data_IF_981333102485
#
_entry.id   IF_981333102485
#
_cell.length_a   1.000
_cell.length_b   1.000
_cell.length_c   1.000
_cell.angle_alpha   90.00
_cell.angle_beta   90.00
_cell.angle_gamma   90.00
#
_symmetry.space_group_name_H-M   'P 1'
#
loop_
_entity.id
_entity.type
_entity.pdbx_description
1 polymer ?
#
# COMPACT_ATOMS: atom_id res chain seq x y z
N UNK A 1 -32.87 43.92 -45.98
CA UNK A 1 -33.82 43.12 -45.66
C UNK A 1 -33.60 41.81 -45.70
N UNK A 2 -33.73 41.60 -44.05
CA UNK A 2 -34.51 39.89 -43.57
C UNK A 2 -33.55 38.82 -43.83
N UNK A 3 -32.75 37.98 -43.01
CA UNK A 3 -32.55 37.74 -41.62
C UNK A 3 -31.83 36.22 -41.37
N UNK A 4 -30.87 36.70 -40.48
CA UNK A 4 -30.19 35.28 -39.45
C UNK A 4 -31.10 34.36 -38.90
N UNK A 5 -30.61 33.13 -39.37
CA UNK A 5 -30.85 31.95 -39.12
C UNK A 5 -29.74 31.68 -38.00
N UNK A 6 -30.78 31.28 -36.86
CA UNK A 6 -29.93 30.73 -35.34
C UNK A 6 -30.59 29.41 -35.89
N UNK A 7 -29.82 28.09 -34.86
CA UNK A 7 -29.82 26.78 -35.23
C UNK A 7 -30.69 26.11 -33.74
N UNK A 8 -31.65 25.53 -33.39
CA UNK A 8 -32.35 25.39 -32.70
C UNK A 8 -31.90 24.39 -31.32
N UNK A 9 -32.28 24.24 -30.14
CA UNK A 9 -31.89 24.26 -28.61
C UNK A 9 -33.19 23.07 -28.44
N UNK A 10 -32.84 21.53 -28.15
CA UNK A 10 -34.28 21.29 -28.17
C UNK A 10 -34.52 20.62 -26.38
N UNK A 11 -36.00 20.99 -26.32
CA UNK A 11 -36.67 20.89 -24.95
C UNK A 11 -36.46 19.80 -23.96
N UNK A 12 -36.90 20.34 -22.84
CA UNK A 12 -36.66 19.12 -21.25
C UNK A 12 -37.63 18.34 -21.46
N UNK A 13 -38.28 17.36 -21.17
CA UNK A 13 -39.30 16.64 -21.09
C UNK A 13 -39.34 16.41 -19.97
N UNK A 14 -40.68 16.99 -18.88
CA UNK A 14 -41.06 16.84 -17.64
C UNK A 14 -41.47 15.51 -17.29
N UNK A 15 -40.77 14.51 -16.38
CA UNK A 15 -41.18 13.25 -15.67
C UNK A 15 -41.81 13.56 -14.76
N UNK A 16 -42.81 13.10 -14.53
CA UNK A 16 -44.33 13.25 -13.01
C UNK A 16 -43.58 12.36 -11.79
N UNK A 17 -43.89 13.04 -10.87
CA UNK A 17 -43.18 11.85 -9.59
C UNK A 17 -44.99 11.43 -9.17
N UNK A 18 -44.91 10.21 -9.29
CA UNK A 18 -46.14 9.44 -9.03
C UNK A 18 -45.78 8.92 -7.43
N UNK A 19 -46.86 9.31 -6.60
CA UNK A 19 -46.76 9.08 -5.49
C UNK A 19 -47.47 7.85 -5.11
N UNK A 20 -46.71 6.21 -4.95
CA UNK A 20 -47.60 5.54 -4.29
C UNK A 20 -47.48 5.41 -2.56
N UNK A 21 -48.43 5.58 -1.98
CA UNK A 21 -49.04 5.54 -0.56
C UNK A 21 -49.33 3.75 -0.33
N UNK A 22 -48.70 3.44 0.16
CA UNK A 22 -49.00 1.99 0.63
C UNK A 22 -49.82 2.34 2.18
N UNK A 23 -50.90 2.18 2.46
CA UNK A 23 -51.86 1.71 2.97
C UNK A 23 -51.98 0.68 3.92
N UNK A 24 -51.13 1.11 5.01
CA UNK A 24 -51.03 -0.18 5.94
C UNK A 24 -52.07 -0.66 6.98
N UNK A 25 -52.50 -1.45 6.28
CA UNK A 25 -53.58 -2.51 7.08
C UNK A 25 -53.84 -3.79 8.13
N UNK A 26 -54.01 -3.16 9.24
CA UNK A 26 -53.87 -3.68 10.43
C UNK A 26 -55.00 -4.98 10.40
N UNK A 27 -54.88 -6.04 10.94
CA UNK A 27 -56.04 -7.08 11.69
C UNK A 27 -55.73 -7.91 12.93
N UNK A 28 -56.82 -7.54 13.85
CA UNK A 28 -56.37 -8.59 14.66
C UNK A 28 -57.41 -9.51 14.99
N UNK A 29 -56.92 -10.38 16.16
CA UNK A 29 -57.68 -11.45 16.70
C UNK A 29 -57.41 -13.10 16.23
N UNK A 30 -57.33 -14.24 16.53
CA UNK A 30 -57.53 -14.35 18.57
C UNK A 30 -56.63 -16.06 18.37
N UNK A 31 -56.46 -16.55 19.09
CA UNK A 31 -55.84 -18.15 20.25
C UNK A 31 -56.65 -18.72 19.44
N UNK A 32 -55.94 -20.25 19.46
CA UNK A 32 -55.85 -20.79 20.39
C UNK A 32 -55.35 -22.48 19.86
N UNK A 33 -54.39 -23.13 20.18
CA UNK A 33 -54.07 -24.81 20.05
C UNK A 33 -52.39 -24.80 19.67
N UNK A 34 -51.90 -25.55 20.95
CA UNK A 34 -50.68 -25.91 21.20
C UNK A 34 -50.46 -27.20 20.27
N UNK A 35 -49.39 -27.21 20.20
CA UNK A 35 -48.72 -28.76 19.14
C UNK A 35 -46.86 -28.54 19.67
N UNK A 36 -46.55 -29.59 20.64
CA UNK A 36 -45.21 -30.08 21.09
C UNK A 36 -44.35 -30.29 20.35
N UNK A 37 -43.13 -29.94 20.14
CA UNK A 37 -42.12 -30.46 19.81
C UNK A 37 -41.27 -29.93 18.34
N UNK A 38 -40.46 -29.34 18.38
CA UNK A 38 -38.88 -29.12 17.53
C UNK A 38 -38.25 -28.60 17.86
N UNK A 39 -37.46 -28.54 18.84
CA UNK A 39 -36.29 -28.24 19.69
C UNK A 39 -35.00 -27.65 17.68
N UNK A 40 -35.41 -26.82 17.31
CA UNK A 40 -34.18 -26.50 16.50
C UNK A 40 -33.12 -26.23 16.98
N UNK A 41 -31.75 -27.15 17.08
CA UNK A 41 -30.68 -26.66 17.03
C UNK A 41 -30.04 -25.46 16.78
N UNK A 42 -30.22 -24.19 17.35
CA UNK A 42 -29.71 -23.23 16.48
C UNK A 42 -27.74 -23.63 17.27
N UNK A 43 -27.11 -23.98 16.57
CA UNK A 43 -26.14 -24.08 16.61
C UNK A 43 -25.27 -22.45 16.45
N UNK A 44 -24.37 -22.31 17.52
CA UNK A 44 -24.26 -20.85 18.07
C UNK A 44 -22.74 -20.64 16.85
N UNK A 45 -23.25 -19.48 16.16
CA UNK A 45 -21.82 -19.22 14.72
C UNK A 45 -20.78 -19.34 15.62
N UNK A 46 -19.83 -19.99 15.45
CA UNK A 46 -18.46 -20.28 15.48
C UNK A 46 -17.72 -19.29 14.36
N UNK A 47 -17.00 -18.24 14.59
CA UNK A 47 -16.05 -17.66 13.87
C UNK A 47 -16.31 -18.40 12.96
N UNK A 48 -16.50 -17.32 11.86
CA UNK A 48 -16.73 -17.53 10.02
C UNK A 48 -15.06 -17.81 9.91
N UNK A 49 -14.62 -19.30 10.06
CA UNK A 49 -12.97 -19.40 9.72
C UNK A 49 -13.29 -19.81 8.10
N UNK A 50 -12.44 -18.70 7.53
CA UNK A 50 -12.06 -18.77 6.40
C UNK A 50 -11.86 -20.11 5.57
N UNK A 51 -11.20 -20.84 6.02
CA UNK A 51 -10.70 -22.07 6.22
C UNK A 51 -11.37 -22.73 5.29
N UNK A 52 -10.92 -23.46 4.16
CA UNK A 52 -11.93 -24.46 3.96
C UNK A 52 -12.39 -25.58 4.71
N UNK A 53 -13.68 -26.09 4.32
CA UNK A 53 -14.10 -27.43 4.90
C UNK A 53 -13.36 -28.65 3.62
N UNK A 54 -12.49 -29.78 4.64
CA UNK A 54 -12.52 -31.06 4.14
C UNK A 54 -12.37 -32.34 4.22
N UNK A 55 -12.76 -33.11 3.57
CA UNK A 55 -12.57 -34.70 3.70
C UNK A 55 -14.09 -34.85 4.62
N UNK A 56 -13.84 -35.31 6.07
CA UNK A 56 -14.64 -35.56 7.11
C UNK A 56 -15.60 -34.41 7.72
N UNK A 57 -14.87 -33.08 7.38
CA UNK A 57 -15.87 -31.89 7.72
C UNK A 57 -16.86 -31.42 6.60
N UNK A 58 -17.22 -32.10 5.92
CA UNK A 58 -17.97 -31.80 5.23
C UNK A 58 -19.21 -32.89 5.79
N UNK A 59 -20.44 -32.13 5.57
CA UNK A 59 -21.88 -32.81 6.77
C UNK A 59 -22.76 -33.06 5.70
N UNK A 60 -22.77 -32.42 4.22
CA UNK A 60 -23.96 -33.14 3.24
C UNK A 60 -24.05 -33.80 2.80
N UNK A 61 -25.20 -34.40 2.44
CA UNK A 61 -25.07 -35.74 1.72
C UNK A 61 -24.94 -35.86 0.58
N UNK A 62 -25.13 -34.90 -0.84
CA UNK A 62 -24.90 -34.71 -1.74
C UNK A 62 -24.01 -33.71 -1.79
N UNK A 63 -23.18 -33.79 -2.99
CA UNK A 63 -21.86 -32.61 -3.38
C UNK A 63 -22.07 -32.76 -4.98
N UNK A 64 -21.71 -31.63 -5.76
CA UNK A 64 -21.01 -31.40 -6.84
C UNK A 64 -19.69 -31.62 -7.47
N UNK A 65 -19.21 -33.25 -7.85
CA UNK A 65 -17.68 -33.56 -7.36
C UNK A 65 -17.34 -32.80 -8.66
N UNK A 66 -16.01 -32.28 -8.64
CA UNK A 66 -14.82 -32.09 -9.35
C UNK A 66 -13.71 -32.36 -9.22
N UNK A 67 -13.12 -33.11 -10.44
CA UNK A 67 -11.83 -33.94 -10.31
C UNK A 67 -11.11 -33.21 -10.61
N UNK A 68 -9.59 -33.23 -10.23
CA UNK A 68 -8.23 -32.92 -10.29
C UNK A 68 -7.90 -31.85 -11.36
N UNK A 69 -7.71 -32.66 -12.24
CA UNK A 69 -7.81 -31.57 -13.67
C UNK A 69 -9.20 -30.86 -13.94
N UNK A 70 -9.98 -30.45 -13.43
CA UNK A 70 -11.15 -29.57 -13.13
C UNK A 70 -12.46 -30.69 -13.98
N UNK A 71 -11.78 -32.10 -13.86
CA UNK A 71 -13.21 -32.67 -14.90
C UNK A 71 -14.55 -32.73 -13.97
N UNK A 72 -15.81 -32.59 -14.56
CA UNK A 72 -17.07 -32.44 -13.84
C UNK A 72 -17.41 -33.66 -13.64
N UNK A 73 -17.25 -34.52 -12.52
CA UNK A 73 -17.88 -35.72 -12.75
C UNK A 73 -19.79 -35.41 -12.59
N UNK A 74 -19.96 -34.66 -11.98
CA UNK A 74 -21.44 -34.58 -11.49
C UNK A 74 -21.87 -34.20 -10.03
N UNK A 75 -22.91 -34.84 -9.75
CA UNK A 75 -23.89 -35.00 -8.69
C UNK A 75 -23.71 -36.50 -8.04
N UNK A 76 -23.27 -36.52 -6.93
CA UNK A 76 -22.48 -38.22 -6.20
C UNK A 76 -22.70 -37.49 -4.98
N UNK A 77 -22.96 -38.52 -4.32
CA UNK A 77 -22.81 -38.99 -3.14
C UNK A 77 -21.82 -38.58 -2.16
N UNK A 78 -21.50 -38.06 -0.93
CA UNK A 78 -20.47 -37.59 -0.10
C UNK A 78 -19.03 -38.78 -0.27
N UNK A 79 -20.02 -40.45 0.43
CA UNK A 79 -19.61 -41.60 0.32
C UNK A 79 -18.34 -41.57 -0.80
N UNK A 80 -18.98 -41.57 -1.75
CA UNK A 80 -18.53 -41.96 -3.48
C UNK A 80 -17.78 -40.90 -3.16
N UNK A 81 -17.54 -39.47 -3.19
CA UNK A 81 -16.55 -38.85 -3.14
C UNK A 81 -15.58 -38.76 -2.34
N UNK A 82 -15.58 -39.17 -1.18
CA UNK A 82 -14.66 -39.84 -0.48
C UNK A 82 -13.44 -40.62 -0.60
N UNK A 83 -14.84 -41.73 -1.18
CA UNK A 83 -13.51 -42.93 -1.58
C UNK A 83 -12.49 -42.84 -3.07
N UNK A 84 -13.12 -41.97 -3.97
CA UNK A 84 -12.40 -41.19 -5.23
C UNK A 84 -11.30 -40.68 -4.84
N UNK A 85 -11.31 -39.64 -3.49
CA UNK A 85 -10.79 -38.91 -3.00
C UNK A 85 -9.32 -39.80 -2.41
N UNK A 86 -9.54 -40.58 -1.95
CA UNK A 86 -9.23 -41.68 -1.01
C UNK A 86 -8.71 -42.87 -2.34
N UNK A 87 -8.85 -43.10 -2.98
CA UNK A 87 -8.59 -43.56 -4.56
C UNK A 87 -7.18 -42.66 -5.18
N UNK A 88 -7.60 -42.02 -5.70
CA UNK A 88 -6.49 -40.65 -6.10
C UNK A 88 -5.47 -40.35 -4.89
N UNK A 89 -5.85 -41.02 -3.67
CA UNK A 89 -4.63 -40.08 -2.21
C UNK A 89 -4.35 -38.31 -2.92
N UNK A 90 -5.79 -37.91 -2.58
CA UNK A 90 -6.69 -36.56 -2.57
C UNK A 90 -7.18 -36.35 -1.61
N UNK A 91 -7.27 -34.93 -1.72
CA UNK A 91 -8.54 -34.41 -0.27
C UNK A 91 -9.46 -34.34 -1.37
N UNK A 92 -10.43 -34.02 -0.78
CA UNK A 92 -12.21 -33.68 -0.69
C UNK A 92 -12.30 -32.36 -0.08
N UNK A 93 -12.13 -31.37 -1.06
CA UNK A 93 -12.07 -29.58 -0.44
C UNK A 93 -13.32 -29.22 -1.25
N UNK A 94 -14.28 -28.44 -0.44
CA UNK A 94 -15.16 -27.96 -0.50
C UNK A 94 -14.79 -26.19 -0.78
N UNK A 95 -15.20 -26.23 -2.06
CA UNK A 95 -14.79 -24.98 -2.52
C UNK A 95 -15.94 -23.70 -2.53
N UNK A 96 -16.64 -24.35 -2.75
CA UNK A 96 -18.41 -23.15 -2.59
C UNK A 96 -19.27 -24.08 -2.27
N UNK A 97 -19.28 -23.61 -0.72
CA UNK A 97 -20.65 -23.85 0.37
C UNK A 97 -21.85 -23.08 0.14
N UNK A 98 -21.81 -21.87 -0.65
CA UNK A 98 -23.38 -21.61 -1.06
C UNK A 98 -23.96 -22.06 -2.23
N UNK A 99 -23.41 -23.05 -2.34
CA UNK A 99 -24.16 -23.83 -3.77
C UNK A 99 -25.13 -24.77 -3.54
N UNK A 100 -26.30 -25.06 -4.31
CA UNK A 100 -27.15 -26.52 -4.03
C UNK A 100 -27.07 -27.13 -5.24
N UNK A 101 -26.37 -28.31 -5.00
CA UNK A 101 -25.68 -28.63 -4.37
C UNK A 101 -24.33 -28.42 -3.98
N UNK A 102 -23.71 -28.33 -2.77
CA UNK A 102 -22.11 -27.64 -2.84
C UNK A 102 -21.16 -28.18 -3.57
N UNK A 103 -20.50 -27.67 -4.50
CA UNK A 103 -19.14 -27.53 -4.87
C UNK A 103 -17.76 -27.98 -3.89
N UNK A 104 -17.52 -29.67 -4.42
CA UNK A 104 -16.40 -30.06 -3.59
C UNK A 104 -15.49 -30.49 -5.28
N UNK A 105 -14.35 -30.23 -4.71
CA UNK A 105 -13.25 -31.10 -5.42
C UNK A 105 -12.08 -31.28 -5.20
N UNK A 106 -11.61 -32.44 -5.83
CA UNK A 106 -10.69 -33.45 -5.61
C UNK A 106 -9.18 -32.60 -5.79
N UNK A 107 -8.09 -32.45 -4.35
CA UNK A 107 -7.39 -31.15 -4.60
C UNK A 107 -6.22 -31.74 -3.47
N UNK A 108 -5.28 -31.74 -3.40
CA UNK A 108 -4.08 -31.65 -2.31
C UNK A 108 -4.20 -30.12 -1.69
N UNK A 109 -4.83 -30.70 -0.02
CA UNK A 109 -5.22 -29.17 0.76
C UNK A 109 -4.11 -28.72 1.27
N UNK A 110 -2.84 -29.24 1.28
CA UNK A 110 -1.55 -28.80 2.07
C UNK A 110 -1.15 -28.15 1.26
N UNK A 111 -1.13 -28.28 -0.39
CA UNK A 111 -0.56 -27.43 -1.57
C UNK A 111 -1.10 -26.37 -1.67
N UNK A 112 -2.38 -26.34 -2.02
CA UNK A 112 -3.20 -25.07 -2.49
C UNK A 112 -3.20 -24.29 -0.79
N UNK A 113 -3.17 -24.90 0.57
CA UNK A 113 -2.61 -23.75 1.74
C UNK A 113 -1.59 -23.29 1.16
N UNK A 114 -0.13 -23.98 0.85
CA UNK A 114 0.56 -22.77 0.69
C UNK A 114 0.89 -22.30 0.00
N UNK A 115 0.32 -22.34 -1.37
CA UNK A 115 0.14 -22.28 -2.44
C UNK A 115 -0.75 -20.58 -2.24
N UNK A 116 -1.78 -20.76 -1.48
CA UNK A 116 -2.57 -19.58 -0.80
C UNK A 116 -2.36 -18.62 -0.20
N UNK A 117 -1.54 -19.26 0.84
CA UNK A 117 -0.39 -18.61 1.71
C UNK A 117 0.63 -17.54 0.71
N UNK A 118 1.10 -18.19 0.22
CA UNK A 118 2.34 -17.76 -0.54
C UNK A 118 2.16 -16.56 -1.20
N UNK A 119 0.63 -16.71 -2.38
CA UNK A 119 0.29 -15.35 -2.96
C UNK A 119 -0.81 -14.56 -2.05
N UNK A 120 -0.67 -14.80 -0.84
CA UNK A 120 -1.21 -13.86 -0.12
C UNK A 120 0.07 -12.93 0.65
N UNK A 121 0.89 -13.45 0.67
CA UNK A 121 2.25 -13.41 1.04
C UNK A 121 2.86 -12.08 -0.16
N UNK A 122 3.12 -12.54 -0.87
CA UNK A 122 3.32 -11.90 -2.27
C UNK A 122 2.22 -10.69 -2.34
N UNK A 123 0.93 -10.76 -2.49
CA UNK A 123 -0.17 -9.61 -2.90
C UNK A 123 0.01 -9.22 -1.99
N UNK A 124 0.43 -9.03 -0.50
CA UNK A 124 1.09 -8.06 0.34
C UNK A 124 1.96 -7.56 0.86
N UNK A 125 3.03 -7.93 0.14
CA UNK A 125 4.40 -7.30 -0.43
C UNK A 125 4.34 -6.41 -1.94
N UNK A 126 3.10 -6.93 -2.58
CA UNK A 126 3.51 -6.30 -3.85
C UNK A 126 2.31 -5.07 -3.44
N UNK A 127 1.25 -4.46 -2.40
CA UNK A 127 0.62 -4.01 -2.45
C UNK A 127 1.06 -3.16 -1.96
N UNK A 128 1.38 -1.75 -2.38
CA UNK A 128 2.42 -0.28 -2.14
C UNK A 128 1.39 0.21 -1.49
N UNK A 129 1.43 -0.17 -0.04
CA UNK A 129 0.75 0.75 1.52
C UNK A 129 1.16 2.09 1.20
N UNK A 130 0.69 2.75 0.37
CA UNK A 130 0.69 4.13 0.39
C UNK A 130 0.11 4.82 2.17
N UNK A 131 1.85 5.38 2.77
CA UNK A 131 2.16 5.93 3.84
C UNK A 131 1.08 7.45 4.20
N UNK A 132 0.83 8.19 4.73
CA UNK A 132 0.15 9.35 5.14
C UNK A 132 1.82 9.99 6.12
N UNK A 133 2.66 10.24 5.65
CA UNK A 133 3.80 11.38 6.35
C UNK A 133 3.07 12.47 6.54
N UNK A 134 3.72 13.08 8.19
CA UNK A 134 3.34 14.38 9.17
C UNK A 134 3.97 15.36 8.89
N UNK A 135 4.15 15.76 8.17
CA UNK A 135 5.05 17.68 8.29
C UNK A 135 4.60 18.69 9.32
N UNK A 136 5.23 18.97 10.13
CA UNK A 136 4.61 20.13 11.21
C UNK A 136 5.79 21.35 10.62
N UNK A 137 4.94 22.10 10.55
CA UNK A 137 5.68 23.62 10.22
C UNK A 137 5.06 24.65 10.92
N UNK A 138 6.00 25.97 11.31
CA UNK A 138 5.48 27.09 12.33
C UNK A 138 5.33 28.22 11.45
N UNK A 139 4.18 29.19 12.37
CA UNK A 139 3.66 29.92 10.96
C UNK A 139 4.96 31.38 11.20
N UNK A 140 6.27 31.54 11.60
CA UNK A 140 7.01 31.88 11.71
C UNK A 140 8.70 31.06 11.18
N UNK A 141 8.18 30.72 10.09
CA UNK A 141 9.70 29.65 9.94
C UNK A 141 10.46 30.14 8.97
N UNK A 142 11.63 30.27 9.59
CA UNK A 142 12.93 31.33 8.37
C UNK A 142 13.11 29.95 7.18
N UNK A 143 13.75 30.65 6.08
CA UNK A 143 13.69 30.54 4.52
C UNK A 143 14.38 29.60 4.41
N UNK A 144 15.91 29.07 5.27
CA UNK A 144 16.56 28.52 5.68
C UNK A 144 15.90 27.15 5.58
N UNK A 145 14.98 26.94 7.00
CA UNK A 145 14.23 25.67 7.97
C UNK A 145 12.80 25.82 6.61
N UNK A 146 12.46 26.54 6.27
CA UNK A 146 11.39 26.20 4.97
C UNK A 146 11.65 25.39 4.07
N UNK A 147 12.70 26.02 3.35
CA UNK A 147 13.51 25.17 1.97
C UNK A 147 13.78 23.59 2.04
N UNK A 148 15.00 23.45 3.40
CA UNK A 148 14.67 21.98 4.52
C UNK A 148 13.27 21.49 4.06
N UNK A 149 12.55 21.90 4.82
CA UNK A 149 10.78 21.03 4.57
C UNK A 149 10.16 20.83 3.64
N UNK A 150 10.73 22.03 2.95
CA UNK A 150 9.78 21.70 1.17
C UNK A 150 10.47 20.32 0.43
N UNK A 151 12.11 20.49 0.75
CA UNK A 151 12.67 19.25 0.26
C UNK A 151 12.58 17.92 1.05
N UNK A 152 11.97 17.92 1.78
CA UNK A 152 11.31 16.51 2.66
C UNK A 152 9.79 16.49 1.83
N UNK A 153 8.78 17.19 1.59
CA UNK A 153 7.59 17.04 1.15
C UNK A 153 7.92 16.84 -0.04
N UNK A 154 8.78 17.24 -0.91
CA UNK A 154 9.05 17.25 -2.23
C UNK A 154 9.55 15.44 -2.68
N UNK A 155 10.55 15.01 -1.15
CA UNK A 155 10.97 13.89 -1.45
C UNK A 155 9.60 12.75 -0.93
N UNK A 156 9.14 13.01 -0.21
CA UNK A 156 7.90 12.07 -0.01
C UNK A 156 6.90 11.93 -0.97
N UNK A 157 6.57 13.34 -1.50
CA UNK A 157 5.72 13.22 -3.04
C UNK A 157 6.58 12.46 -3.91
N UNK A 158 7.60 12.26 -4.12
CA UNK A 158 8.19 11.69 -4.99
C UNK A 158 8.39 10.27 -4.96
N UNK A 159 8.40 9.80 -3.72
CA UNK A 159 8.04 8.37 -3.37
C UNK A 159 6.55 8.14 -2.91
N UNK A 160 5.84 8.77 -3.66
CA UNK A 160 4.55 8.23 -3.50
C UNK A 160 3.53 8.78 -2.77
N UNK A 161 3.66 8.72 -1.49
CA UNK A 161 3.61 8.87 -0.41
C UNK A 161 2.60 10.33 -0.07
N UNK A 162 1.49 10.32 0.57
CA UNK A 162 0.63 11.35 1.04
C UNK A 162 1.43 12.44 2.19
N UNK A 163 1.30 13.54 2.41
CA UNK A 163 2.26 14.65 2.43
C UNK A 163 0.88 15.38 3.75
N UNK A 164 0.30 14.74 5.16
CA UNK A 164 -0.03 15.60 5.56
C UNK A 164 0.43 16.90 6.70
N UNK A 165 0.54 18.19 6.04
CA UNK A 165 1.07 19.36 6.45
C UNK A 165 0.22 19.58 7.58
N UNK A 166 1.37 20.01 8.80
CA UNK A 166 0.33 21.06 10.09
C UNK A 166 0.89 21.73 10.57
N UNK A 167 0.76 23.01 10.30
CA UNK A 167 0.64 24.09 11.31
C UNK A 167 0.19 24.56 12.47
N UNK A 168 1.21 25.12 13.40
CA UNK A 168 1.06 24.74 14.84
C UNK A 168 0.59 26.14 15.33
N UNK A 169 -0.20 26.69 15.74
CA UNK A 169 -0.93 27.87 16.30
C UNK A 169 -0.02 28.04 17.81
N UNK A 170 0.52 29.07 18.09
CA UNK A 170 0.87 29.40 19.45
C UNK A 170 0.69 30.55 19.75
N UNK A 171 -0.09 30.37 21.34
CA UNK A 171 -0.74 31.74 22.00
C UNK A 171 -1.30 32.82 21.17
N UNK A 172 -0.78 33.60 20.98
CA UNK A 172 -1.67 34.81 20.19
C UNK A 172 -1.77 34.97 18.88
N UNK A 173 -1.17 33.62 17.96
CA UNK A 173 -0.90 33.36 16.58
C UNK A 173 -2.61 32.93 16.47
N UNK A 174 -3.07 31.86 17.02
CA UNK A 174 -4.57 31.73 17.19
C UNK A 174 -5.42 32.66 16.54
N UNK A 175 -5.32 34.06 16.71
CA UNK A 175 -6.14 35.11 15.62
C UNK A 175 -5.67 35.59 14.48
N UNK A 176 -4.04 34.55 13.77
CA UNK A 176 -3.94 35.17 12.73
C UNK A 176 -4.12 33.92 11.99
N UNK A 177 -5.17 33.04 11.60
CA UNK A 177 -5.10 32.22 10.82
C UNK A 177 -4.15 32.52 9.25
N UNK A 178 -4.27 33.60 8.92
CA UNK A 178 -4.10 34.11 7.45
C UNK A 178 -2.63 33.86 7.44
N UNK A 179 -1.33 34.30 8.33
CA UNK A 179 -0.02 33.52 8.16
C UNK A 179 0.13 32.37 7.95
N UNK A 180 -0.89 31.37 8.69
CA UNK A 180 -0.75 29.94 8.28
C UNK A 180 -1.58 29.37 6.75
N UNK A 181 -2.32 30.11 6.63
CA UNK A 181 -3.14 29.60 5.16
C UNK A 181 -2.23 30.33 4.12
N UNK A 182 -1.10 31.41 4.06
CA UNK A 182 -0.53 31.86 3.07
C UNK A 182 0.88 31.05 3.00
N UNK A 183 1.70 30.50 4.09
CA UNK A 183 2.77 29.43 4.20
C UNK A 183 2.35 28.52 3.01
N UNK A 184 0.92 27.74 3.19
CA UNK A 184 0.38 26.82 3.21
C UNK A 184 0.43 26.90 1.50
N UNK A 185 -0.35 27.90 1.02
CA UNK A 185 -0.67 28.39 -0.21
C UNK A 185 0.92 28.59 -1.12
N UNK A 186 1.36 29.23 -0.71
CA UNK A 186 3.27 29.27 -1.17
C UNK A 186 3.50 27.67 -1.48
N UNK A 187 3.39 27.25 -0.12
CA UNK A 187 4.03 25.48 -0.56
C UNK A 187 3.29 24.87 -0.99
N UNK A 188 2.08 24.98 -1.40
CA UNK A 188 1.23 24.50 -2.58
C UNK A 188 1.78 24.37 -4.04
N UNK A 189 1.64 25.63 -3.86
CA UNK A 189 2.98 26.50 -5.54
C UNK A 189 3.93 25.99 -5.76
N UNK A 190 4.69 25.79 -4.99
CA UNK A 190 5.85 25.70 -4.86
C UNK A 190 6.02 24.40 -5.21
N UNK A 191 4.71 23.25 -5.05
CA UNK A 191 5.50 21.55 -5.23
C UNK A 191 3.69 21.17 -6.28
N UNK A 192 3.47 22.53 -7.14
CA UNK A 192 2.33 21.81 -7.91
C UNK A 192 2.46 20.99 -9.13
N UNK A 193 3.68 20.94 -9.46
CA UNK A 193 4.67 20.14 -10.51
C UNK A 193 4.35 18.57 -9.90
N UNK A 194 4.21 18.40 -8.76
CA UNK A 194 4.75 17.05 -8.33
C UNK A 194 3.51 16.05 -7.38
N UNK A 195 2.79 17.46 -6.96
CA UNK A 195 1.27 16.74 -6.25
C UNK A 195 0.29 17.57 -6.18
N UNK A 196 -0.74 17.36 -5.77
CA UNK A 196 -1.88 18.44 -5.78
C UNK A 196 -2.48 18.26 -4.38
N UNK A 197 -3.46 18.99 -4.43
CA UNK A 197 -3.91 19.48 -2.86
C UNK A 197 -5.03 18.50 -3.15
N UNK A 198 -4.98 17.41 -2.24
CA UNK A 198 -6.01 16.21 -1.84
C UNK A 198 -6.74 17.16 -0.87
N UNK A 199 -6.94 17.42 0.58
CA UNK A 199 -7.45 18.53 1.38
C UNK A 199 -7.29 19.99 1.62
N UNK A 200 -7.58 20.75 1.52
CA UNK A 200 -7.39 22.33 1.05
C UNK A 200 -7.26 22.88 2.56
N UNK A 201 -6.63 23.61 3.26
CA UNK A 201 -6.07 24.43 4.25
C UNK A 201 -7.47 24.55 5.16
N UNK A 202 -7.46 23.74 6.20
CA UNK A 202 -8.47 23.60 7.14
C UNK A 202 -7.93 23.90 8.57
N UNK A 203 -8.56 24.85 9.15
CA UNK A 203 -8.36 25.20 10.69
C UNK A 203 -8.97 23.85 11.48
N UNK A 204 -8.04 23.04 12.44
CA UNK A 204 -8.20 22.06 13.08
C UNK A 204 -7.88 22.67 14.54
N UNK A 205 -8.69 22.99 15.59
CA UNK A 205 -9.13 24.22 16.73
C UNK A 205 -7.29 24.81 16.54
N UNK A 206 -6.18 24.58 17.19
CA UNK A 206 -4.96 24.89 17.43
C UNK A 206 -3.84 25.07 16.16
N UNK A 207 -4.65 23.97 15.46
CA UNK A 207 -3.49 23.52 14.18
C UNK A 207 -4.41 23.69 12.95
N UNK A 208 -3.63 23.61 11.61
CA UNK A 208 -4.27 24.20 10.67
C UNK A 208 -3.22 22.99 9.62
N UNK A 209 -4.14 22.47 8.80
CA UNK A 209 -3.81 21.04 8.33
C UNK A 209 -4.13 21.05 6.53
N UNK A 210 -3.43 20.50 5.98
CA UNK A 210 -3.05 20.39 4.35
C UNK A 210 -2.87 19.20 4.51
N UNK A 211 -3.46 18.23 3.20
CA UNK A 211 -2.76 17.17 2.86
C UNK A 211 -2.71 17.31 1.25
N UNK A 212 -1.06 17.12 0.58
CA UNK A 212 -1.12 16.97 -0.45
C UNK A 212 -0.89 15.01 -1.02
N UNK A 213 -1.55 14.89 -1.97
CA UNK A 213 -0.97 13.76 -3.01
C UNK A 213 -0.29 14.37 -4.12
N UNK A 214 0.24 12.77 -4.19
CA UNK A 214 1.58 12.62 -5.51
C UNK A 214 0.38 12.76 -6.71
N UNK A 215 1.23 13.25 -7.58
CA UNK A 215 0.32 13.25 -9.14
C UNK A 215 0.93 11.66 -9.88
N UNK A 216 1.79 11.33 -9.63
CA UNK A 216 2.12 9.77 -10.06
C UNK A 216 2.05 9.05 -9.04
N UNK A 217 1.44 7.89 -9.36
CA UNK A 217 0.81 6.49 -8.68
C UNK A 217 2.82 6.01 -7.93
N UNK A 218 2.47 5.74 -6.86
CA UNK A 218 3.60 4.80 -5.55
C UNK A 218 3.98 3.87 -6.44
N UNK A 219 3.81 2.97 -7.32
CA UNK A 219 4.28 2.02 -8.46
C UNK A 219 5.21 3.08 -8.99
N UNK A 220 5.22 3.58 -10.01
CA UNK A 220 5.98 4.29 -10.97
C UNK A 220 6.86 5.13 -10.24
N UNK A 221 6.04 6.01 -9.45
CA UNK A 221 7.53 7.13 -8.70
C UNK A 221 8.49 6.01 -7.86
N UNK A 222 7.82 4.56 -7.30
CA UNK A 222 9.52 3.84 -6.55
C UNK A 222 10.43 3.36 -7.64
N UNK A 223 9.46 2.93 -8.58
CA UNK A 223 10.47 2.79 -9.87
C UNK A 223 11.77 3.83 -10.37
N UNK A 224 10.96 4.98 -10.68
CA UNK A 224 11.87 6.03 -11.29
C UNK A 224 13.12 6.46 -9.64
N UNK A 225 12.62 6.27 -8.56
CA UNK A 225 13.54 6.10 -7.30
C UNK A 225 14.51 5.57 -7.18
N UNK A 226 13.71 4.10 -7.23
CA UNK A 226 14.89 2.67 -7.61
C UNK A 226 15.67 2.77 -9.00
N UNK A 227 15.52 3.39 -10.00
CA UNK A 227 15.96 3.85 -10.93
C UNK A 227 17.28 4.49 -11.04
N UNK A 228 16.92 6.08 -10.24
CA UNK A 228 17.58 7.11 -10.12
C UNK A 228 18.79 6.85 -9.06
N UNK A 229 18.14 6.21 -7.83
CA UNK A 229 19.60 5.67 -6.89
C UNK A 229 20.19 4.78 -7.61
N UNK A 230 20.01 3.85 -8.51
CA UNK A 230 21.08 2.96 -9.17
C UNK A 230 21.53 3.98 -9.91
N UNK A 231 21.20 4.79 -10.32
CA UNK A 231 22.08 5.45 -11.43
C UNK A 231 23.30 6.42 -10.74
N UNK A 232 22.99 7.24 -9.63
CA UNK A 232 23.68 7.69 -8.61
C UNK A 232 24.71 6.95 -7.76
N UNK A 233 24.14 5.71 -8.14
CA UNK A 233 24.90 4.87 -6.76
C UNK A 233 26.09 3.97 -8.09
N UNK A 234 25.70 3.74 -9.45
CA UNK A 234 27.17 3.35 -10.54
C UNK A 234 28.05 4.79 -10.84
N UNK A 235 27.67 6.12 -10.80
CA UNK A 235 28.18 6.92 -10.89
C UNK A 235 29.49 7.28 -9.75
N UNK A 236 28.69 7.58 -8.75
CA UNK A 236 29.81 7.41 -7.40
C UNK A 236 30.65 6.27 -7.60
N UNK A 237 30.36 5.14 -7.82
CA UNK A 237 31.42 4.07 -7.92
C UNK A 237 32.06 3.99 -8.98
N UNK A 238 32.01 4.30 -10.25
CA UNK A 238 32.55 4.76 -11.09
C UNK A 238 33.92 6.32 -10.84
N UNK A 239 33.54 7.27 -9.81
CA UNK A 239 34.21 8.40 -9.83
C UNK A 239 34.87 7.82 -8.55
N UNK A 240 34.78 7.21 -7.86
CA UNK A 240 35.71 6.11 -6.45
C UNK A 240 36.33 5.09 -7.54
N UNK A 241 36.51 4.86 -8.88
CA UNK A 241 37.22 4.00 -9.58
C UNK A 241 38.53 4.53 -10.33
N UNK A 242 38.13 6.00 -10.89
CA UNK A 242 38.99 7.02 -11.49
C UNK A 242 39.79 7.99 -10.28
N UNK A 243 39.04 7.64 -9.04
CA UNK A 243 39.78 8.27 -7.89
C UNK A 243 41.14 7.55 -7.65
N UNK A 244 40.69 6.74 -7.57
CA UNK A 244 41.81 5.22 -7.27
C UNK A 244 42.70 4.92 -8.45
N UNK A 245 42.28 4.90 -9.18
CA UNK A 245 42.96 4.60 -10.90
C UNK A 245 44.23 5.36 -10.81
N UNK A 246 43.55 6.99 -10.75
CA UNK A 246 44.52 7.94 -10.57
C UNK A 246 45.19 8.43 -9.52
N UNK A 247 45.26 7.65 -8.21
CA UNK A 247 46.28 7.42 -7.37
C UNK A 247 47.31 7.05 -7.40
N UNK A 248 46.89 5.62 -8.25
CA UNK A 248 47.40 3.85 -8.40
C UNK A 248 48.45 5.00 -9.82
N UNK A 249 47.72 5.69 -10.65
CA UNK A 249 49.13 6.22 -11.68
C UNK A 249 49.72 6.83 -11.12
N UNK A 250 49.27 7.90 -9.83
CA UNK A 250 50.15 8.99 -9.69
C UNK A 250 51.59 7.94 -8.69
N UNK A 251 50.77 7.79 -7.46
CA UNK A 251 51.99 6.81 -7.10
C UNK A 251 53.15 5.95 -7.99
N UNK A 252 52.39 5.45 -8.92
CA UNK A 252 53.43 4.48 -9.75
C UNK A 252 54.87 5.49 -10.12
N UNK A 253 54.16 6.64 -11.32
CA UNK A 253 55.34 7.84 -11.53
C UNK A 253 56.29 8.22 -10.50
N UNK A 254 55.92 8.47 -9.25
CA UNK A 254 56.45 8.73 -8.33
C UNK A 254 57.55 8.05 -7.47
N UNK A 255 56.99 6.52 -7.70
CA UNK A 255 58.18 5.41 -6.94
C UNK A 255 59.19 5.36 -7.81
N UNK A 256 59.25 5.94 -9.18
CA UNK A 256 60.37 5.67 -10.25
C UNK A 256 61.04 6.88 -10.08
N UNK A 257 61.20 7.67 -9.12
CA UNK A 257 61.73 9.17 -9.37
C UNK A 257 62.92 9.49 -8.26
N UNK A 258 62.93 8.27 -7.11
CA UNK A 258 63.50 8.49 -5.37
C UNK A 258 64.89 8.22 -5.92
N UNK A 259 66.29 9.49 -5.69
CA UNK A 259 67.71 8.93 -5.97
C UNK A 259 67.90 8.43 -4.68
N UNK A 260 68.59 6.96 -4.41
CA UNK A 260 69.07 6.53 -3.38
C UNK A 260 70.20 7.54 -2.35
N UNK A 261 70.34 7.78 -1.53
CA UNK A 261 71.16 8.84 -0.71
C UNK A 261 72.53 7.55 -0.24
N UNK A 262 73.39 8.14 -0.46
CA UNK A 262 74.34 6.99 0.31
C UNK A 262 74.48 7.42 1.89
N UNK A 263 74.29 5.93 2.60
CA UNK A 263 74.81 5.68 3.65
C UNK A 263 75.80 6.68 4.63
N UNK A 264 75.62 6.85 5.30
CA UNK A 264 76.73 7.85 6.17
C UNK A 264 76.59 7.01 7.12
N UNK A 265 77.84 6.07 7.99
CA UNK A 265 78.49 5.29 8.85
C UNK A 265 78.05 6.38 10.30
N UNK A 266 78.03 6.44 11.23
CA UNK A 266 77.24 6.94 12.21
C UNK A 266 78.68 6.55 13.53
N UNK A 267 79.13 7.14 13.78
CA UNK A 267 80.88 7.47 14.93
C UNK A 267 79.74 7.90 16.26
N UNK A 268 79.82 6.99 17.01
CA UNK A 268 79.47 7.27 18.68
C UNK A 268 80.36 7.70 19.42
N UNK A 269 80.70 8.74 19.96
CA UNK A 269 81.54 8.87 20.90
C UNK A 269 81.27 9.21 22.05
N UNK A 270 81.67 8.44 23.36
CA UNK A 270 81.00 8.65 24.17
C UNK A 270 82.14 9.43 25.37
N UNK A 271 81.50 10.41 25.79
CA UNK A 271 82.42 11.52 26.85
C UNK A 271 83.17 10.34 27.99
N UNK A 272 84.07 10.68 28.39
CA UNK A 272 85.00 9.73 29.45
C UNK A 272 84.37 10.16 31.06
N UNK A 273 84.03 9.41 31.78
CA UNK A 273 84.05 9.44 33.09
C UNK A 273 85.62 9.48 33.49
N UNK A 274 86.03 10.53 34.80
CA UNK A 274 86.61 10.40 36.03
C UNK A 274 86.92 11.14 36.73
N UNK A 275 86.70 12.02 37.57
CA UNK A 275 87.60 11.83 38.64
C UNK A 275 86.37 12.23 40.28
#
# INVERSE_FOLDING_TARGET
>A
MEPTSHPHRPSRSSGSVGSLQATVRTAPATLLGGLRGLQTHRTPGGPISNELRVNDRIRVAEVRLVGPNGEQVGIVRIDDALRLAQESDLDLVEVAPTARPPVCRLMDYGKFKYEAAQKARESRRNQTNTIIKEMKLRPKIDQHDYDTKKGHVVRFLRQGDKVKITIMFRGREQHRPELGFRLLQRLSEDVDELGFVEAAPRQDGRNMTMVLAPHKKKAEARKEAKEEKARAASEREAEREAEKEYDRVHREEHQHVAPAKPRRRSENIDPDVEV
#
